data_IF_209409222707
#
_entry.id   IF_209409222707
#
_cell.length_a   1.000
_cell.length_b   1.000
_cell.length_c   1.000
_cell.angle_alpha   90.00
_cell.angle_beta   90.00
_cell.angle_gamma   90.00
#
_symmetry.space_group_name_H-M   'P 1'
#
loop_
_entity.id
_entity.type
_entity.pdbx_description
1 polymer ?
#
# COMPACT_ATOMS: atom_id res chain seq x y z
N UNK A 1 -30.69 58.03 -17.08
CA UNK A 1 -30.47 56.81 -16.75
C UNK A 1 -29.81 55.37 -16.59
N UNK A 2 -29.11 55.92 -15.06
CA UNK A 2 -28.56 54.63 -14.49
C UNK A 2 -28.68 53.70 -14.04
N UNK A 3 -28.70 52.38 -15.32
CA UNK A 3 -28.72 51.26 -15.04
C UNK A 3 -27.97 50.80 -13.78
N UNK A 4 -28.07 50.52 -12.23
CA UNK A 4 -28.04 49.73 -11.80
C UNK A 4 -27.72 48.26 -11.77
N UNK A 5 -26.76 47.56 -12.34
CA UNK A 5 -26.94 45.84 -12.76
C UNK A 5 -26.41 45.20 -10.94
N UNK A 6 -27.50 45.02 -9.98
CA UNK A 6 -27.23 44.09 -8.79
C UNK A 6 -26.98 42.95 -9.26
N UNK A 7 -25.63 42.68 -8.96
CA UNK A 7 -25.30 41.34 -9.32
C UNK A 7 -25.52 40.79 -7.90
N UNK A 8 -26.36 40.16 -7.68
CA UNK A 8 -26.81 38.81 -6.86
C UNK A 8 -25.90 37.83 -6.59
N UNK A 9 -24.89 37.90 -6.04
CA UNK A 9 -23.65 36.47 -5.91
C UNK A 9 -24.80 35.74 -4.75
N UNK A 10 -25.18 34.80 -5.57
CA UNK A 10 -26.25 33.42 -4.95
C UNK A 10 -24.86 32.53 -4.35
N UNK A 11 -24.34 32.88 -3.32
CA UNK A 11 -23.65 31.68 -2.25
C UNK A 11 -24.37 30.55 -1.80
N UNK A 12 -24.07 29.80 -3.24
CA UNK A 12 -24.65 28.18 -2.60
C UNK A 12 -24.23 27.24 -1.34
N UNK A 13 -24.03 27.70 -0.28
CA UNK A 13 -24.15 26.93 0.87
C UNK A 13 -23.68 25.39 0.28
N UNK A 14 -23.13 24.52 0.02
CA UNK A 14 -22.53 23.46 -0.76
C UNK A 14 -22.71 22.95 1.19
N UNK A 15 -23.86 22.30 1.34
CA UNK A 15 -23.73 21.33 2.87
C UNK A 15 -22.75 20.37 2.74
N UNK A 16 -21.40 19.88 2.31
CA UNK A 16 -20.67 19.25 2.66
C UNK A 16 -21.27 18.29 3.74
N UNK A 17 -21.52 17.08 3.20
CA UNK A 17 -22.07 15.68 4.62
C UNK A 17 -20.63 15.16 4.79
N UNK A 18 -20.13 15.43 5.94
CA UNK A 18 -19.06 14.33 5.46
C UNK A 18 -19.45 13.01 6.11
N UNK A 19 -19.16 12.17 5.07
CA UNK A 19 -19.11 10.71 5.59
C UNK A 19 -18.90 10.40 6.70
N UNK A 20 -19.17 9.73 7.89
CA UNK A 20 -18.24 9.18 9.47
C UNK A 20 -18.62 7.71 8.88
N UNK A 21 -17.35 7.38 9.26
CA UNK A 21 -16.97 6.20 9.19
C UNK A 21 -16.45 5.44 10.30
N UNK A 22 -17.81 4.68 10.54
CA UNK A 22 -17.90 3.66 12.24
C UNK A 22 -16.41 2.92 11.80
N UNK A 23 -15.31 3.03 12.99
CA UNK A 23 -14.65 1.55 13.02
C UNK A 23 -14.45 1.65 14.69
N UNK A 24 -14.26 0.21 14.77
CA UNK A 24 -13.53 -0.09 16.06
C UNK A 24 -11.83 -0.44 16.17
N UNK A 25 -10.84 0.06 16.78
CA UNK A 25 -9.44 -0.13 17.49
C UNK A 25 -9.30 -0.91 18.28
N UNK A 26 -7.99 -1.35 18.50
CA UNK A 26 -7.65 -2.01 20.12
C UNK A 26 -6.28 -2.76 19.31
N UNK A 27 -5.36 -2.68 20.73
CA UNK A 27 -4.48 -3.09 20.42
C UNK A 27 -3.98 -4.87 21.14
N UNK A 28 -3.30 -5.56 19.95
CA UNK A 28 -3.34 -6.96 20.92
C UNK A 28 -1.99 -6.80 21.71
N UNK A 29 -1.78 -8.12 22.41
CA UNK A 29 -0.97 -8.44 23.56
C UNK A 29 0.80 -8.11 23.12
N UNK A 30 0.55 -8.40 21.54
CA UNK A 30 2.03 -8.39 21.08
C UNK A 30 2.12 -6.56 20.53
N UNK A 31 1.49 -6.06 20.61
CA UNK A 31 1.67 -4.53 20.58
C UNK A 31 0.78 -4.29 18.54
N UNK A 32 0.78 -5.42 18.33
CA UNK A 32 -0.07 -5.31 16.84
C UNK A 32 -1.55 -4.16 16.82
N UNK A 33 -1.64 -2.62 16.79
CA UNK A 33 -2.76 -2.51 16.15
C UNK A 33 -3.67 -2.64 15.46
N UNK A 34 -4.98 -2.74 15.72
CA UNK A 34 -5.70 -3.16 14.69
C UNK A 34 -7.42 -2.44 14.47
N UNK A 35 -7.37 -2.03 13.33
CA UNK A 35 -8.56 -1.27 12.93
C UNK A 35 -9.58 -2.14 12.23
N UNK A 36 -10.93 -2.25 12.53
CA UNK A 36 -12.04 -2.84 12.32
C UNK A 36 -13.60 -1.95 11.50
N UNK A 37 -13.73 -2.19 10.70
CA UNK A 37 -14.55 -1.73 9.96
C UNK A 37 -15.55 -2.44 8.88
N UNK A 38 -16.81 -2.86 9.36
CA UNK A 38 -17.94 -3.23 9.38
C UNK A 38 -18.66 -2.57 7.99
N UNK A 39 -18.88 -3.15 6.67
CA UNK A 39 -19.89 -2.80 5.68
C UNK A 39 -19.86 -3.96 4.96
N UNK A 40 -21.52 -3.72 4.89
CA UNK A 40 -22.46 -5.13 4.44
C UNK A 40 -23.13 -4.85 3.02
N UNK A 41 -22.54 -3.59 2.49
CA UNK A 41 -23.07 -3.18 0.99
C UNK A 41 -22.62 -3.90 0.01
N UNK A 42 -21.25 -5.02 0.15
CA UNK A 42 -20.76 -5.62 -0.92
C UNK A 42 -20.58 -7.30 -0.14
N UNK A 43 -19.87 -8.39 -0.49
CA UNK A 43 -19.89 -9.69 -0.10
C UNK A 43 -18.53 -9.67 -0.31
N UNK A 44 -17.56 -8.85 0.24
CA UNK A 44 -16.42 -8.54 0.20
C UNK A 44 -15.55 -8.75 1.59
N UNK A 45 -14.47 -9.20 1.80
CA UNK A 45 -13.69 -8.72 3.05
C UNK A 45 -12.17 -7.75 1.86
N UNK A 46 -11.53 -6.65 2.97
CA UNK A 46 -9.96 -6.26 2.92
C UNK A 46 -9.61 -6.75 4.28
N UNK A 47 -8.34 -7.46 3.79
CA UNK A 47 -7.61 -7.28 5.34
C UNK A 47 -6.26 -6.63 4.53
N UNK A 48 -5.23 -6.25 5.49
CA UNK A 48 -4.64 -5.24 5.34
C UNK A 48 -3.48 -5.16 5.72
N UNK A 49 -2.06 -4.98 5.90
CA UNK A 49 -1.03 -4.45 6.55
C UNK A 49 -0.58 -3.20 6.84
N UNK A 50 -0.60 -2.17 7.59
CA UNK A 50 0.80 -1.17 7.08
C UNK A 50 1.67 -1.31 8.05
N UNK A 51 3.03 -1.10 7.54
CA UNK A 51 4.04 -1.19 8.06
C UNK A 51 4.57 0.65 8.40
N UNK A 52 5.08 0.86 9.51
CA UNK A 52 5.53 2.41 9.39
C UNK A 52 7.16 2.36 9.08
N UNK A 53 7.19 2.18 7.82
CA UNK A 53 8.65 2.01 7.25
C UNK A 53 8.35 2.57 5.71
N UNK A 54 8.71 3.34 5.35
CA UNK A 54 8.97 3.86 3.73
C UNK A 54 10.47 4.63 3.39
N UNK A 55 9.82 5.61 2.28
CA UNK A 55 11.54 6.02 1.99
C UNK A 55 12.05 6.97 3.21
N UNK A 56 11.14 7.16 3.95
CA UNK A 56 11.96 8.47 4.93
C UNK A 56 13.04 7.22 6.43
N UNK A 57 13.03 6.23 5.92
CA UNK A 57 13.84 5.25 6.47
C UNK A 57 15.33 4.70 6.03
N UNK A 58 15.63 5.70 4.89
CA UNK A 58 16.67 4.86 4.58
C UNK A 58 17.77 5.29 5.37
N UNK A 59 18.82 4.52 5.08
CA UNK A 59 20.14 4.66 4.76
C UNK A 59 20.87 5.61 3.98
N UNK A 60 21.84 6.58 4.05
CA UNK A 60 22.55 7.48 3.17
C UNK A 60 23.37 6.37 2.47
N UNK A 61 23.06 6.55 0.93
CA UNK A 61 23.59 5.56 0.12
C UNK A 61 23.00 4.48 -0.32
N UNK A 62 21.68 4.09 0.59
CA UNK A 62 20.74 2.87 0.43
C UNK A 62 19.34 3.04 0.28
N UNK A 63 18.79 3.90 -1.19
CA UNK A 63 17.77 4.05 -1.16
C UNK A 63 16.67 2.67 -1.81
N UNK A 64 15.90 3.07 -1.81
CA UNK A 64 14.65 2.12 -1.97
C UNK A 64 14.79 0.59 -1.44
N UNK A 65 15.04 0.37 -0.28
CA UNK A 65 15.14 -0.30 0.42
C UNK A 65 13.82 -1.18 1.05
N UNK A 66 12.80 -0.15 1.70
CA UNK A 66 11.49 -0.37 1.65
C UNK A 66 10.86 -0.50 0.78
N UNK A 67 10.45 -0.21 -0.43
CA UNK A 67 10.42 -1.08 -2.20
C UNK A 67 10.81 -2.11 -2.04
N UNK A 68 11.98 -2.32 -1.83
CA UNK A 68 12.58 -3.75 -2.18
C UNK A 68 12.11 -4.74 -1.24
N UNK A 69 11.83 -4.50 -0.15
CA UNK A 69 11.26 -5.14 0.89
C UNK A 69 9.77 -5.66 0.88
N UNK A 70 9.26 -4.42 0.03
CA UNK A 70 7.89 -4.87 -0.67
C UNK A 70 7.85 -6.10 -1.28
N UNK A 71 8.48 -5.78 -2.27
CA UNK A 71 8.54 -7.33 -3.58
C UNK A 71 9.14 -8.53 -2.64
N UNK A 72 9.90 -8.46 -1.54
CA UNK A 72 10.62 -9.70 -0.80
C UNK A 72 9.55 -10.70 -0.02
N UNK A 73 8.34 -9.68 0.65
CA UNK A 73 7.42 -10.29 1.25
C UNK A 73 6.27 -11.03 0.43
N UNK A 74 6.36 -10.99 -1.19
CA UNK A 74 5.45 -11.70 -1.55
C UNK A 74 6.48 -12.91 -1.98
N UNK A 75 7.25 -12.96 -1.88
CA UNK A 75 8.02 -14.14 -2.32
C UNK A 75 8.03 -15.75 -1.87
N UNK A 76 7.44 -15.66 -0.25
CA UNK A 76 6.86 -16.89 0.56
C UNK A 76 7.46 -16.73 1.80
N UNK A 77 6.67 -17.92 2.33
CA UNK A 77 6.93 -17.62 4.01
C UNK A 77 7.13 -19.33 4.70
N UNK A 78 7.28 -19.22 5.56
CA UNK A 78 7.44 -20.50 6.47
C UNK A 78 6.50 -21.83 5.68
N UNK A 79 5.35 -21.39 5.49
CA UNK A 79 3.89 -22.35 5.55
C UNK A 79 3.98 -21.76 3.92
N UNK A 80 4.21 -20.84 2.97
CA UNK A 80 4.09 -20.38 1.90
C UNK A 80 4.78 -20.71 0.67
N UNK A 81 5.12 -21.76 -0.05
CA UNK A 81 5.74 -21.78 -1.01
C UNK A 81 6.55 -20.48 -1.98
N UNK A 82 7.52 -20.26 -2.39
CA UNK A 82 8.11 -19.56 -3.36
C UNK A 82 7.22 -19.19 -4.44
N UNK A 83 6.49 -17.87 -4.63
CA UNK A 83 5.46 -17.40 -5.26
C UNK A 83 4.48 -17.98 -5.18
N UNK A 84 3.93 -18.65 -4.33
CA UNK A 84 2.59 -18.96 -4.11
C UNK A 84 1.69 -18.37 -3.52
N UNK A 85 1.99 -17.31 -2.99
CA UNK A 85 1.04 -15.72 -2.39
C UNK A 85 0.29 -15.25 -4.28
N UNK A 86 1.01 -15.12 -5.03
CA UNK A 86 0.69 -14.81 -5.70
C UNK A 86 -0.48 -15.59 -6.70
N UNK A 87 -0.74 -17.02 -6.40
CA UNK A 87 -1.49 -18.23 -6.93
C UNK A 87 -2.73 -18.57 -5.90
N UNK A 88 -2.32 -18.41 -4.60
CA UNK A 88 -3.57 -18.65 -3.69
C UNK A 88 -4.07 -17.90 -3.84
N UNK A 89 -3.85 -16.59 -3.99
CA UNK A 89 -5.02 -15.38 -3.54
C UNK A 89 -6.54 -15.44 -4.77
N UNK A 90 -6.05 -15.32 -6.08
CA UNK A 90 -6.48 -15.53 -7.50
C UNK A 90 -7.30 -16.81 -7.11
N UNK A 91 -6.61 -18.01 -6.91
CA UNK A 91 -7.41 -19.15 -6.79
C UNK A 91 -8.53 -19.10 -6.31
N UNK A 92 -8.38 -18.24 -5.10
CA UNK A 92 -9.68 -17.99 -4.09
C UNK A 92 -10.63 -16.73 -4.38
N UNK A 93 -10.79 -16.45 -5.37
CA UNK A 93 -11.52 -15.50 -6.50
C UNK A 93 -11.16 -13.89 -5.60
N UNK A 94 -9.72 -13.95 -5.20
CA UNK A 94 -9.40 -12.60 -4.46
C UNK A 94 -8.09 -11.51 -5.78
N UNK A 95 -8.12 -10.72 -4.95
CA UNK A 95 -6.98 -9.83 -5.32
C UNK A 95 -6.32 -9.14 -4.58
N UNK A 96 -5.03 -8.69 -5.00
CA UNK A 96 -4.55 -8.10 -3.77
C UNK A 96 -3.01 -7.35 -4.73
N UNK A 97 -2.55 -6.23 -3.73
CA UNK A 97 -1.90 -5.29 -4.34
C UNK A 97 -0.98 -4.78 -2.84
N UNK A 98 0.32 -4.02 -3.39
CA UNK A 98 0.89 -3.49 -2.42
C UNK A 98 1.54 -1.99 -2.21
N UNK A 99 2.03 -1.31 -2.46
CA UNK A 99 3.04 0.28 -2.45
C UNK A 99 3.46 0.45 -1.19
N UNK A 100 4.80 0.97 -2.11
CA UNK A 100 5.63 1.85 -0.99
C UNK A 100 5.67 3.83 -1.07
N UNK A 101 5.60 4.42 -0.16
CA UNK A 101 5.47 5.45 0.30
C UNK A 101 6.98 6.31 0.85
N UNK A 102 6.63 7.39 1.49
CA UNK A 102 7.31 8.12 1.93
C UNK A 102 7.34 7.24 3.29
N UNK A 103 6.50 6.96 4.16
CA UNK A 103 6.06 6.95 5.28
C UNK A 103 5.91 5.81 5.69
N UNK A 104 5.25 4.97 4.80
CA UNK A 104 4.93 3.33 5.04
C UNK A 104 5.26 2.68 3.70
N UNK A 105 5.05 1.39 4.14
CA UNK A 105 4.95 0.04 3.29
C UNK A 105 3.39 -0.68 3.28
N UNK A 106 2.76 -1.03 2.68
CA UNK A 106 1.00 -1.07 2.78
C UNK A 106 1.03 -2.55 1.64
N UNK A 107 0.12 -2.91 2.45
CA UNK A 107 0.11 -4.58 1.44
C UNK A 107 -1.31 -4.92 1.70
N UNK A 108 -2.30 -5.56 0.74
CA UNK A 108 -3.80 -5.60 0.72
C UNK A 108 -4.42 -6.91 0.27
N UNK A 109 -5.33 -7.58 0.41
CA UNK A 109 -6.25 -8.40 -0.01
C UNK A 109 -7.19 -8.06 -0.10
N UNK A 110 -8.12 -8.62 -1.34
CA UNK A 110 -9.61 -8.20 -1.33
C UNK A 110 -9.81 -9.48 -1.95
N UNK A 111 -11.06 -10.12 -1.06
CA UNK A 111 -11.42 -11.74 -1.01
C UNK A 111 -12.70 -11.57 -1.28
N UNK A 112 -13.78 -12.77 -1.60
CA UNK A 112 -14.92 -12.68 -1.16
C UNK A 112 -15.42 -12.93 0.48
N UNK A 113 -16.25 -12.28 0.91
CA UNK A 113 -16.19 -12.21 2.20
C UNK A 113 -16.16 -13.51 3.34
N UNK A 114 -16.44 -14.62 2.71
CA UNK A 114 -16.32 -16.07 3.09
C UNK A 114 -15.05 -16.50 3.12
N UNK A 115 -14.06 -15.59 2.90
CA UNK A 115 -12.24 -15.85 2.65
C UNK A 115 -11.66 -15.06 3.80
N UNK A 116 -12.42 -14.37 4.63
CA UNK A 116 -11.91 -13.54 5.85
C UNK A 116 -10.38 -14.70 6.41
N UNK A 117 -10.33 -15.67 7.06
CA UNK A 117 -9.87 -16.56 7.42
C UNK A 117 -8.39 -16.85 6.89
N UNK A 118 -8.75 -16.80 5.37
CA UNK A 118 -7.60 -17.32 4.52
C UNK A 118 -6.44 -16.29 4.09
N UNK A 119 -7.51 -14.47 4.58
CA UNK A 119 -6.72 -13.24 4.40
C UNK A 119 -5.87 -13.18 5.36
N UNK A 120 -6.53 -13.25 6.64
CA UNK A 120 -5.59 -13.15 8.07
C UNK A 120 -5.00 -13.98 8.25
N UNK A 121 -4.78 -15.12 7.86
CA UNK A 121 -3.75 -16.34 7.55
C UNK A 121 -2.53 -15.61 6.92
N UNK A 122 -2.86 -15.27 5.23
CA UNK A 122 -1.72 -14.97 4.40
C UNK A 122 -0.77 -13.57 4.83
N UNK A 123 -1.44 -12.60 5.58
CA UNK A 123 -0.91 -11.25 6.06
C UNK A 123 -0.48 -11.68 7.29
N UNK A 124 -0.66 -12.93 8.18
CA UNK A 124 0.15 -13.53 9.45
C UNK A 124 1.05 -14.06 8.94
N UNK A 125 1.49 -14.79 7.69
CA UNK A 125 2.46 -15.51 7.21
C UNK A 125 3.42 -14.12 7.24
N UNK A 126 3.32 -13.28 6.25
CA UNK A 126 3.66 -12.40 5.94
C UNK A 126 4.47 -11.34 7.14
N UNK A 127 3.54 -11.48 8.43
CA UNK A 127 4.13 -10.54 9.31
C UNK A 127 5.52 -11.59 10.16
N UNK A 128 5.26 -13.03 10.39
CA UNK A 128 5.78 -13.41 11.33
C UNK A 128 6.50 -14.66 10.21
N UNK A 129 6.24 -14.69 9.35
CA UNK A 129 7.39 -16.04 9.07
C UNK A 129 7.83 -16.28 7.69
N UNK A 130 7.99 -14.77 6.83
CA UNK A 130 8.64 -14.72 5.42
C UNK A 130 9.96 -15.05 5.43
N UNK A 131 10.51 -15.81 3.97
CA UNK A 131 11.53 -16.53 3.79
C UNK A 131 12.15 -15.72 2.90
N UNK A 132 13.03 -15.38 2.96
CA UNK A 132 14.16 -14.62 1.81
C UNK A 132 15.26 -15.08 2.30
N UNK A 133 15.40 -15.59 0.78
CA UNK A 133 16.68 -16.60 0.87
C UNK A 133 17.73 -15.88 -0.83
N UNK A 134 18.60 -16.39 -0.85
CA UNK A 134 19.59 -15.20 -2.02
C UNK A 134 18.82 -15.04 -3.42
N UNK A 135 18.29 -16.28 -3.81
CA UNK A 135 17.79 -16.38 -4.77
C UNK A 135 16.54 -15.68 -4.79
N UNK A 136 15.58 -15.45 -3.96
CA UNK A 136 14.64 -14.23 -3.33
C UNK A 136 15.37 -12.52 -4.47
N UNK A 137 16.37 -12.52 -3.36
CA UNK A 137 17.16 -11.02 -3.12
C UNK A 137 17.40 -11.13 -4.65
N UNK A 138 18.05 -11.67 -5.33
CA UNK A 138 18.97 -11.65 -6.59
C UNK A 138 17.29 -11.34 -7.59
N UNK A 139 16.90 -11.90 -8.10
CA UNK A 139 15.56 -11.96 -8.42
C UNK A 139 14.66 -10.79 -8.74
N UNK A 140 14.48 -10.24 -7.10
CA UNK A 140 13.54 -9.04 -6.90
C UNK A 140 14.52 -8.18 -6.89
N UNK A 141 16.09 -7.93 -6.88
CA UNK A 141 16.96 -6.86 -7.10
C UNK A 141 16.81 -6.40 -8.62
N UNK A 142 17.00 -7.27 -9.67
CA UNK A 142 16.51 -7.10 -11.24
C UNK A 142 15.25 -6.87 -11.51
N UNK A 143 14.04 -7.10 -10.89
CA UNK A 143 13.08 -6.86 -11.36
C UNK A 143 12.41 -5.59 -10.27
N UNK A 144 13.09 -4.89 -9.19
CA UNK A 144 13.46 -3.49 -8.85
C UNK A 144 13.99 -2.51 -9.42
N UNK A 145 15.24 -2.72 -10.20
CA UNK A 145 15.85 -2.16 -11.15
C UNK A 145 14.93 -2.30 -12.68
N UNK A 146 14.62 -2.88 -12.98
CA UNK A 146 14.18 -3.19 -13.95
C UNK A 146 12.80 -1.99 -13.76
N UNK A 147 11.59 -2.39 -13.22
CA UNK A 147 10.81 -1.17 -12.81
C UNK A 147 11.45 -0.01 -12.97
N UNK A 148 12.30 0.71 -12.00
CA UNK A 148 13.10 1.81 -12.19
C UNK A 148 13.20 2.22 -13.27
N UNK A 149 14.08 1.54 -14.02
CA UNK A 149 14.51 1.77 -15.88
C UNK A 149 12.75 2.11 -16.39
N UNK A 150 11.99 1.36 -16.47
CA UNK A 150 10.32 1.82 -17.11
C UNK A 150 9.89 2.48 -17.06
N UNK A 151 9.98 3.02 -15.03
CA UNK A 151 9.69 4.30 -14.75
C UNK A 151 10.48 5.66 -15.74
N UNK A 152 11.69 5.50 -15.67
CA UNK A 152 12.52 6.41 -16.25
C UNK A 152 11.98 6.93 -17.66
N UNK A 153 11.94 5.53 -18.63
CA UNK A 153 12.04 5.99 -20.01
C UNK A 153 10.12 6.46 -20.54
N UNK A 154 9.44 6.88 -19.09
CA UNK A 154 8.24 7.06 -19.62
C UNK A 154 8.19 8.95 -19.66
N UNK A 155 7.74 9.25 -20.51
CA UNK A 155 7.68 11.19 -20.55
C UNK A 155 7.50 11.16 -19.30
N UNK A 156 8.25 12.44 -18.69
CA UNK A 156 8.42 12.92 -17.55
C UNK A 156 8.74 11.73 -16.38
N UNK A 157 9.23 10.90 -16.62
CA UNK A 157 9.45 9.85 -15.81
C UNK A 157 10.40 10.09 -14.47
N UNK A 158 11.28 10.83 -14.93
CA UNK A 158 12.60 11.65 -13.71
C UNK A 158 12.25 12.61 -13.56
N UNK A 159 11.21 13.85 -13.50
CA UNK A 159 9.85 14.59 -12.94
C UNK A 159 10.17 14.76 -11.51
N UNK A 160 9.58 13.67 -10.84
CA UNK A 160 9.10 13.58 -9.60
C UNK A 160 11.35 13.55 -8.92
N UNK A 161 11.88 12.66 -9.71
CA UNK A 161 12.92 12.53 -9.01
C UNK A 161 13.85 13.64 -8.77
N UNK A 162 14.01 14.31 -9.85
CA UNK A 162 13.95 16.28 -10.68
C UNK A 162 14.08 16.77 -8.97
N UNK A 163 12.76 16.95 -8.84
CA UNK A 163 11.78 17.93 -8.01
C UNK A 163 12.01 17.16 -6.41
N UNK A 164 12.31 16.60 -6.01
CA UNK A 164 12.96 15.54 -4.76
C UNK A 164 14.16 16.19 -4.86
N UNK A 165 14.87 15.91 -5.20
CA UNK A 165 16.57 16.26 -5.22
C UNK A 165 16.76 17.88 -4.64
N UNK A 166 15.73 18.66 -5.59
CA UNK A 166 15.97 19.78 -5.36
C UNK A 166 15.08 20.69 -4.11
N UNK A 167 14.48 19.76 -4.10
CA UNK A 167 13.63 20.25 -2.46
C UNK A 167 14.15 19.69 -1.19
N UNK A 168 15.00 18.79 -1.05
CA UNK A 168 15.36 18.05 -0.17
C UNK A 168 17.27 17.80 -0.23
N UNK A 169 18.01 18.42 0.72
CA UNK A 169 19.27 18.72 0.90
C UNK A 169 19.75 16.90 0.69
N UNK A 170 18.91 15.58 1.10
CA UNK A 170 19.44 14.87 1.28
C UNK A 170 17.81 14.34 1.32
N UNK A 171 17.96 13.10 -0.28
CA UNK A 171 16.88 12.66 -0.96
C UNK A 171 18.07 11.12 -1.49
#
# INVERSE_FOLDING_TARGET
>A
MKNRFILVFLLTFSVSFSQQVDFTEFDLENGLHVILHQDNTAPVVITSVMYDVGGKDREEGRTGFAHFFEHLLFEGSKNIGKGEFMKIIPANGGTFNANTSQDRTYYYDIFPSNKLELGLWLESERMLHPVIDQLAVDTQNEVVKEEKRQSYDRPYGKLLKVLWESLFKVH
#
